data_IF_070988370219
#
_entry.id   IF_070988370219
#
_cell.length_a   1.000
_cell.length_b   1.000
_cell.length_c   1.000
_cell.angle_alpha   90.00
_cell.angle_beta   90.00
_cell.angle_gamma   90.00
#
_symmetry.space_group_name_H-M   'P 1'
#
loop_
_entity.id
_entity.type
_entity.pdbx_description
1 polymer ?
#
# COMPACT_ATOMS: atom_id res chain seq x y z
N UNK A 1 57.20 -46.28 26.55
CA UNK A 1 55.61 -46.47 25.50
C UNK A 1 55.03 -44.68 26.36
N UNK A 2 54.85 -43.48 25.36
CA UNK A 2 55.04 -41.88 25.71
C UNK A 2 53.69 -41.73 25.49
N UNK A 3 52.49 -41.70 25.79
CA UNK A 3 51.26 -41.65 25.56
C UNK A 3 51.11 -39.97 25.47
N UNK A 4 50.61 -39.29 24.19
CA UNK A 4 49.94 -38.24 23.03
C UNK A 4 48.74 -37.61 23.46
N UNK A 5 48.81 -36.58 24.68
CA UNK A 5 47.91 -36.16 24.99
C UNK A 5 47.02 -34.66 23.64
N UNK A 6 46.46 -34.95 22.93
CA UNK A 6 45.87 -34.16 21.91
C UNK A 6 44.85 -33.01 23.29
N UNK A 7 44.68 -31.61 22.86
CA UNK A 7 44.10 -31.03 23.27
C UNK A 7 42.88 -30.94 22.45
N UNK A 8 41.54 -30.86 23.07
CA UNK A 8 40.46 -30.74 22.60
C UNK A 8 39.52 -29.54 22.76
N UNK A 9 40.04 -28.59 21.86
CA UNK A 9 39.74 -27.45 21.18
C UNK A 9 38.14 -27.16 21.16
N UNK A 10 37.67 -26.66 22.32
CA UNK A 10 36.27 -26.23 22.03
C UNK A 10 35.82 -25.26 21.59
N UNK A 11 35.02 -25.23 20.32
CA UNK A 11 34.71 -23.64 18.97
C UNK A 11 33.54 -23.76 20.00
N UNK A 12 33.46 -22.65 20.70
CA UNK A 12 32.18 -21.76 21.42
C UNK A 12 31.47 -20.90 19.94
N UNK A 13 30.72 -21.29 19.49
CA UNK A 13 29.92 -20.79 18.38
C UNK A 13 29.01 -19.46 19.09
N UNK A 14 29.21 -18.58 19.12
CA UNK A 14 28.68 -17.60 19.89
C UNK A 14 27.55 -16.97 18.36
N UNK A 15 26.49 -17.53 18.69
CA UNK A 15 25.14 -16.89 18.10
C UNK A 15 24.69 -15.77 18.51
N UNK A 16 25.28 -14.68 17.69
CA UNK A 16 24.51 -13.27 17.84
C UNK A 16 23.22 -12.92 17.85
N UNK A 17 22.55 -13.12 18.63
CA UNK A 17 21.07 -12.78 18.14
C UNK A 17 21.11 -11.24 17.87
N UNK A 18 20.68 -10.93 16.45
CA UNK A 18 20.38 -9.83 16.58
C UNK A 18 18.90 -9.28 17.01
N UNK A 19 19.31 -8.69 18.14
CA UNK A 19 18.17 -7.95 18.66
C UNK A 19 17.76 -6.81 17.77
N UNK A 20 16.70 -7.39 16.40
CA UNK A 20 15.85 -5.92 15.86
C UNK A 20 15.48 -5.15 17.25
N UNK A 21 16.03 -3.88 17.27
CA UNK A 21 15.33 -2.97 18.31
C UNK A 21 14.23 -2.72 17.95
N UNK A 22 13.03 -3.52 18.91
CA UNK A 22 11.78 -2.56 18.07
C UNK A 22 11.11 -1.29 18.73
N UNK A 23 11.81 -0.11 17.56
CA UNK A 23 11.99 0.86 18.37
C UNK A 23 10.75 1.67 19.38
N UNK A 24 10.67 2.58 20.08
CA UNK A 24 10.15 3.32 20.80
C UNK A 24 8.93 3.67 20.58
N UNK A 25 8.19 3.54 19.27
CA UNK A 25 7.01 4.18 18.47
C UNK A 25 5.82 3.84 19.33
N UNK A 26 4.74 4.53 19.76
CA UNK A 26 3.75 4.30 20.11
C UNK A 26 3.00 4.37 19.01
N UNK A 27 1.88 3.29 19.36
CA UNK A 27 0.19 3.38 18.29
C UNK A 27 0.03 4.50 18.70
N UNK A 28 -0.36 5.81 17.59
CA UNK A 28 -0.96 6.57 17.18
C UNK A 28 -2.31 6.73 16.65
N UNK A 29 -2.72 5.92 15.58
CA UNK A 29 -3.73 5.60 15.25
C UNK A 29 -4.05 4.11 14.82
N UNK A 30 -5.38 3.63 14.85
CA UNK A 30 -5.66 2.23 14.32
C UNK A 30 -7.05 1.88 14.02
N UNK A 31 -7.49 1.12 13.38
CA UNK A 31 -8.54 0.67 12.89
C UNK A 31 -8.17 -1.05 12.81
N UNK A 32 -8.98 -1.88 13.74
CA UNK A 32 -8.87 -2.79 13.86
C UNK A 32 -10.37 -3.93 13.03
N UNK A 33 -11.15 -2.86 12.50
CA UNK A 33 -12.43 -3.30 11.99
C UNK A 33 -13.24 -4.30 12.99
N UNK A 34 -13.35 -4.06 14.02
CA UNK A 34 -13.91 -4.94 15.02
C UNK A 34 -15.21 -4.57 14.82
N UNK A 35 -15.89 -4.13 14.15
CA UNK A 35 -17.47 -3.88 14.08
C UNK A 35 -18.09 -4.34 12.71
N UNK A 36 -19.27 -4.37 12.54
CA UNK A 36 -19.98 -4.84 11.20
C UNK A 36 -20.33 -3.70 10.52
N UNK A 37 -20.30 -3.62 9.59
CA UNK A 37 -21.70 -2.28 8.86
C UNK A 37 -20.50 -1.75 7.83
N UNK A 38 -21.18 -0.41 8.14
CA UNK A 38 -19.75 0.60 7.26
C UNK A 38 -18.43 0.57 7.60
N UNK A 39 -17.38 0.80 7.31
CA UNK A 39 -16.08 1.82 7.47
C UNK A 39 -16.75 3.12 8.64
N UNK A 40 -15.92 3.08 10.03
CA UNK A 40 -15.92 4.17 10.87
C UNK A 40 -15.96 5.53 10.31
N UNK A 41 -16.65 6.75 10.39
CA UNK A 41 -16.62 7.40 9.39
C UNK A 41 -15.97 8.67 10.39
N UNK A 42 -15.47 8.39 11.47
CA UNK A 42 -14.45 9.39 12.09
C UNK A 42 -13.17 8.53 11.75
N UNK A 43 -13.01 8.10 10.68
CA UNK A 43 -11.73 7.28 10.51
C UNK A 43 -11.42 7.36 8.82
N UNK A 44 -12.68 7.23 8.13
CA UNK A 44 -12.61 6.77 6.79
C UNK A 44 -13.29 8.08 6.08
N UNK A 45 -13.36 8.26 5.07
CA UNK A 45 -14.07 8.93 4.17
C UNK A 45 -14.07 8.19 2.64
N UNK A 46 -15.08 8.95 1.42
CA UNK A 46 -14.93 8.11 0.17
C UNK A 46 -14.51 9.18 -0.68
N UNK A 47 -13.77 8.76 -1.86
CA UNK A 47 -13.24 9.14 -3.02
C UNK A 47 -14.49 8.71 -4.08
N UNK A 48 -15.64 9.62 -4.42
CA UNK A 48 -16.82 8.63 -5.42
C UNK A 48 -16.50 9.01 -6.32
N UNK A 49 -16.81 8.02 -7.53
CA UNK A 49 -17.63 8.52 -9.02
C UNK A 49 -15.71 8.02 -9.49
N UNK A 50 -15.75 8.55 -11.02
CA UNK A 50 -14.55 7.99 -11.80
C UNK A 50 -13.30 8.94 -12.17
N UNK A 51 -13.54 9.84 -11.15
CA UNK A 51 -12.57 11.30 -11.19
C UNK A 51 -12.85 12.29 -11.62
N UNK A 52 -14.11 12.40 -12.76
CA UNK A 52 -14.31 13.55 -14.11
C UNK A 52 -14.94 14.41 -12.73
N UNK A 53 -15.03 15.84 -12.97
CA UNK A 53 -13.98 16.31 -14.24
C UNK A 53 -13.02 16.56 -13.86
N UNK A 54 -11.97 16.54 -12.65
CA UNK A 54 -10.70 16.95 -12.32
C UNK A 54 -10.05 15.94 -13.05
N UNK A 55 -10.06 14.43 -12.84
CA UNK A 55 -9.24 13.48 -12.98
C UNK A 55 -9.76 12.54 -13.49
N UNK A 56 -10.44 12.25 -14.73
CA UNK A 56 -11.14 10.91 -15.70
C UNK A 56 -10.46 9.81 -15.41
N UNK A 57 -10.93 9.00 -15.20
CA UNK A 57 -10.17 8.14 -15.16
C UNK A 57 -9.45 7.57 -13.83
N UNK A 58 -9.17 8.42 -12.49
CA UNK A 58 -8.34 8.62 -11.95
C UNK A 58 -6.81 8.79 -12.24
N UNK A 59 -6.81 9.40 -13.37
CA UNK A 59 -5.41 9.69 -14.58
C UNK A 59 -5.08 8.43 -15.20
N UNK A 60 -5.19 7.51 -14.57
CA UNK A 60 -5.21 6.19 -15.00
C UNK A 60 -5.98 5.51 -16.08
N UNK A 61 -7.19 5.95 -16.63
CA UNK A 61 -8.16 5.11 -17.29
C UNK A 61 -8.63 4.11 -17.17
N UNK A 62 -9.00 3.84 -15.65
CA UNK A 62 -9.51 3.30 -14.86
C UNK A 62 -10.93 2.91 -14.91
N UNK A 63 -11.56 1.62 -14.74
CA UNK A 63 -12.53 1.38 -15.72
C UNK A 63 -14.19 1.57 -14.89
N UNK A 64 -13.38 1.29 -13.60
CA UNK A 64 -14.68 1.35 -12.53
C UNK A 64 -15.29 2.89 -11.98
N UNK A 65 -16.42 2.79 -11.50
CA UNK A 65 -16.99 4.06 -10.78
C UNK A 65 -16.72 3.54 -9.16
N UNK A 66 -16.26 4.16 -8.52
CA UNK A 66 -16.06 4.52 -7.07
C UNK A 66 -17.64 4.91 -6.33
N UNK A 67 -17.92 4.00 -5.65
CA UNK A 67 -18.56 4.25 -4.45
C UNK A 67 -19.04 3.50 -3.12
N UNK A 68 -20.05 3.90 -2.40
CA UNK A 68 -19.83 3.62 -0.44
C UNK A 68 -20.83 2.97 -0.64
N UNK A 69 -21.47 1.89 -2.02
CA UNK A 69 -22.78 0.82 -1.15
C UNK A 69 -21.99 -0.42 -0.78
N UNK A 70 -22.68 -0.89 0.42
CA UNK A 70 -22.31 -2.09 0.96
C UNK A 70 -21.73 -3.34 0.77
N UNK A 71 -22.25 -3.71 -0.71
CA UNK A 71 -21.72 -4.39 -1.40
C UNK A 71 -19.91 -4.20 -2.18
N UNK A 72 -20.01 -3.00 -2.59
CA UNK A 72 -18.19 -2.33 -2.59
C UNK A 72 -17.63 -2.24 -1.61
N UNK A 73 -18.17 -1.99 -0.07
CA UNK A 73 -17.40 -1.78 0.82
C UNK A 73 -18.24 -2.04 2.18
N UNK A 74 -17.56 -2.77 3.06
CA UNK A 74 -17.73 -3.06 4.41
C UNK A 74 -17.05 -3.40 5.11
N UNK A 75 -18.07 -3.66 6.95
CA UNK A 75 -16.60 -5.09 7.34
C UNK A 75 -17.82 -5.51 7.66
N UNK A 76 -17.37 -7.18 7.45
CA UNK A 76 -17.17 -8.06 7.67
C UNK A 76 -16.55 -9.29 8.32
N UNK A 77 -16.94 -10.39 9.18
CA UNK A 77 -16.30 -10.77 9.95
C UNK A 77 -14.64 -10.53 10.63
N UNK A 78 -15.00 -8.84 10.65
CA UNK A 78 -13.49 -8.62 11.54
C UNK A 78 -12.59 -7.63 10.78
N UNK A 79 -12.96 -8.20 9.26
CA UNK A 79 -12.08 -7.49 8.32
C UNK A 79 -12.70 -6.33 7.32
N UNK A 80 -12.34 -5.55 7.07
CA UNK A 80 -12.47 -4.47 5.87
C UNK A 80 -12.48 -4.88 4.22
N UNK A 81 -13.73 -4.97 4.03
CA UNK A 81 -13.72 -5.66 2.38
C UNK A 81 -14.12 -4.74 1.27
N UNK A 82 -13.38 -4.64 0.76
CA UNK A 82 -13.11 -3.61 -0.38
C UNK A 82 -13.52 -4.58 -1.83
N UNK A 83 -14.71 -4.08 -2.43
CA UNK A 83 -14.74 -5.42 -3.29
C UNK A 83 -15.17 -4.42 -4.93
N UNK A 84 -15.09 -5.64 -5.99
CA UNK A 84 -15.07 -4.87 -7.05
C UNK A 84 -15.96 -5.32 -8.20
N UNK A 85 -17.12 -4.69 -8.53
CA UNK A 85 -17.89 -6.00 -8.90
C UNK A 85 -17.93 -5.60 -10.85
N UNK A 86 -18.86 -6.60 -11.55
CA UNK A 86 -18.94 -6.31 -12.83
C UNK A 86 -20.35 -5.97 -12.87
N UNK A 87 -20.62 -4.72 -12.76
CA UNK A 87 -22.02 -4.23 -12.06
C UNK A 87 -21.78 -2.42 -12.95
N UNK A 88 -22.83 -2.28 -13.98
CA UNK A 88 -23.08 -0.39 -14.28
C UNK A 88 -23.47 0.02 -13.44
N UNK A 89 -22.47 1.29 -13.23
CA UNK A 89 -23.07 2.28 -12.42
C UNK A 89 -22.61 3.69 -13.42
N UNK A 90 -23.26 4.58 -13.73
CA UNK A 90 -23.07 5.97 -14.47
C UNK A 90 -22.49 5.82 -15.51
N UNK A 91 -22.26 4.78 -16.92
CA UNK A 91 -22.18 4.85 -17.71
C UNK A 91 -20.40 3.85 -17.65
N UNK A 92 -19.97 3.65 -16.31
CA UNK A 92 -18.48 2.78 -16.31
C UNK A 92 -19.23 1.25 -15.98
N UNK A 93 -18.70 -0.05 -16.70
CA UNK A 93 -18.90 -1.16 -16.72
C UNK A 93 -18.55 -1.96 -15.37
N UNK A 94 -17.78 -1.34 -14.44
CA UNK A 94 -17.21 -1.85 -13.27
C UNK A 94 -17.43 -0.88 -11.87
N UNK A 95 -18.15 -1.48 -10.63
CA UNK A 95 -17.96 -0.49 -9.51
C UNK A 95 -16.95 -1.07 -8.15
N UNK A 96 -16.31 -0.30 -7.46
CA UNK A 96 -15.18 -0.53 -6.45
C UNK A 96 -15.69 0.82 -5.40
N UNK A 97 -14.63 0.53 -4.32
CA UNK A 97 -14.33 1.67 -3.25
C UNK A 97 -12.97 2.17 -3.27
N UNK A 98 -12.80 3.27 -2.86
CA UNK A 98 -11.92 3.49 -2.60
C UNK A 98 -12.09 4.61 -1.50
N UNK A 99 -11.22 4.37 -0.24
CA UNK A 99 -11.42 4.47 0.88
C UNK A 99 -10.40 5.73 1.59
N UNK A 100 -10.71 7.03 2.02
CA UNK A 100 -9.28 7.76 2.15
C UNK A 100 -9.45 8.53 4.11
N UNK A 101 -7.77 8.50 4.38
CA UNK A 101 -8.15 8.91 5.98
C UNK A 101 -8.11 10.26 6.04
N UNK A 102 -7.63 11.11 5.16
CA UNK A 102 -7.75 12.62 4.89
C UNK A 102 -8.52 13.20 6.13
N UNK A 103 -7.93 14.20 6.64
CA UNK A 103 -8.31 15.13 7.77
C UNK A 103 -8.89 14.34 8.74
N UNK A 104 -9.01 13.02 9.00
CA UNK A 104 -9.27 12.22 10.38
C UNK A 104 -7.85 10.87 10.52
N UNK A 105 -6.88 11.34 9.67
CA UNK A 105 -5.59 10.07 9.70
C UNK A 105 -4.96 10.91 8.91
N UNK A 106 -3.42 11.89 9.57
CA UNK A 106 -2.53 12.72 8.05
C UNK A 106 -1.53 12.72 9.37
N UNK A 107 -0.35 11.91 8.31
CA UNK A 107 0.84 12.21 9.35
C UNK A 107 2.08 12.20 8.66
N UNK A 108 3.32 12.72 9.23
CA UNK A 108 4.22 13.18 8.81
C UNK A 108 4.83 12.18 9.61
N UNK A 109 5.78 11.20 8.95
CA UNK A 109 6.90 10.08 9.35
C UNK A 109 5.85 8.82 10.18
N UNK A 110 6.88 8.00 10.24
CA UNK A 110 6.11 7.16 11.23
C UNK A 110 6.53 5.57 10.65
N UNK A 111 5.65 4.34 11.58
CA UNK A 111 5.64 3.42 10.73
C UNK A 111 4.01 2.91 10.39
N UNK A 112 4.04 2.74 9.37
CA UNK A 112 2.34 2.65 8.64
C UNK A 112 2.35 1.13 8.44
N UNK A 113 1.08 0.40 8.71
CA UNK A 113 1.12 -1.05 8.68
C UNK A 113 -0.47 -1.54 8.22
N UNK A 114 -0.22 -2.07 7.10
CA UNK A 114 -1.78 -2.77 6.70
C UNK A 114 -1.62 -3.95 6.56
N UNK A 115 -2.43 -4.84 7.27
CA UNK A 115 -2.62 -6.47 7.35
C UNK A 115 -3.60 -6.51 6.14
N UNK A 116 -3.37 -7.44 4.64
CA UNK A 116 -4.10 -7.40 3.80
C UNK A 116 -4.23 -8.69 2.75
N UNK A 117 -4.94 -9.45 2.45
CA UNK A 117 -5.42 -10.40 1.21
C UNK A 117 -5.75 -9.80 0.10
N UNK A 118 -4.69 -10.12 -1.17
CA UNK A 118 -5.07 -9.29 -2.26
C UNK A 118 -6.23 -10.02 -3.10
N UNK A 119 -6.61 -9.29 -4.48
CA UNK A 119 -7.79 -9.95 -5.44
C UNK A 119 -6.52 -10.82 -6.19
N UNK A 120 -7.48 -11.36 -6.79
CA UNK A 120 -6.49 -12.42 -8.03
C UNK A 120 -7.63 -12.10 -9.22
N UNK A 121 -6.71 -12.43 -10.43
CA UNK A 121 -6.93 -12.24 -12.03
C UNK A 121 -6.76 -10.68 -12.90
N UNK A 122 -6.62 -11.14 -13.91
CA UNK A 122 -6.51 -10.25 -14.95
C UNK A 122 -7.63 -8.83 -14.74
N UNK A 123 -7.13 -7.63 -14.68
CA UNK A 123 -7.57 -6.45 -14.24
C UNK A 123 -7.93 -6.28 -13.00
N UNK A 124 -7.56 -6.68 -11.77
CA UNK A 124 -7.55 -6.39 -10.40
C UNK A 124 -6.39 -5.39 -10.52
N UNK A 125 -6.33 -3.98 -9.72
CA UNK A 125 -5.26 -3.28 -9.50
C UNK A 125 -5.34 -2.59 -7.99
N UNK A 126 -5.25 -4.15 -6.74
CA UNK A 126 -5.53 -3.24 -5.28
C UNK A 126 -4.15 -2.14 -5.29
N UNK A 127 -4.20 -0.96 -4.42
CA UNK A 127 -3.37 -0.28 -4.06
C UNK A 127 -3.47 0.14 -2.30
N UNK A 128 -2.61 -0.09 -1.45
CA UNK A 128 -2.96 0.58 -0.43
C UNK A 128 -1.64 1.72 -0.16
N UNK A 129 -1.79 3.12 -0.49
CA UNK A 129 -0.85 3.90 -1.16
C UNK A 129 -1.20 5.40 0.20
N UNK A 130 -0.62 6.40 -0.26
CA UNK A 130 -0.90 8.15 0.68
C UNK A 130 -0.03 8.99 0.08
N UNK A 131 -1.22 9.98 -0.34
CA UNK A 131 -1.50 11.61 -1.11
C UNK A 131 -0.79 12.48 0.17
N UNK A 132 -0.35 13.34 -0.25
CA UNK A 132 0.16 14.57 0.66
C UNK A 132 -1.51 15.49 0.62
N UNK A 133 -1.43 15.78 1.99
CA UNK A 133 -2.78 16.51 2.76
C UNK A 133 -3.19 17.77 2.08
N UNK A 134 -2.42 18.11 2.21
CA UNK A 134 -2.42 19.74 2.03
C UNK A 134 -1.63 20.51 0.44
N UNK A 135 -1.20 19.32 -0.42
CA UNK A 135 -0.68 19.52 -2.04
C UNK A 135 0.69 20.65 -1.05
N UNK A 136 1.26 20.87 -0.09
CA UNK A 136 2.15 22.14 -0.08
C UNK A 136 3.17 22.53 -1.46
N UNK A 137 3.40 21.56 -2.11
CA UNK A 137 4.41 21.62 -3.07
C UNK A 137 4.06 21.72 -4.49
N UNK A 138 2.39 21.45 -3.89
CA UNK A 138 1.59 22.31 -5.33
C UNK A 138 1.12 20.50 -5.96
N UNK A 139 0.26 20.78 -6.91
CA UNK A 139 -0.49 19.18 -7.54
C UNK A 139 0.39 17.78 -7.74
N UNK A 140 -0.05 17.02 -8.31
CA UNK A 140 0.61 15.77 -8.33
C UNK A 140 1.34 16.05 -9.67
N UNK A 141 2.43 15.41 -9.46
CA UNK A 141 3.42 14.43 -8.33
C UNK A 141 4.21 15.63 -7.79
N UNK A 142 4.40 16.86 -7.55
CA UNK A 142 5.09 17.87 -6.77
C UNK A 142 5.20 17.49 -5.23
N UNK A 143 3.23 17.24 -5.00
CA UNK A 143 3.84 17.27 -3.62
C UNK A 143 3.75 15.57 -3.11
N UNK A 144 3.95 14.36 -3.88
CA UNK A 144 4.45 13.40 -3.48
C UNK A 144 3.49 12.47 -3.30
N UNK A 145 3.95 10.87 -3.58
CA UNK A 145 3.02 10.11 -3.43
C UNK A 145 3.62 8.93 -2.87
N UNK A 146 3.34 7.68 -1.95
CA UNK A 146 3.98 6.74 -1.23
C UNK A 146 3.06 5.30 -1.55
N UNK A 147 3.45 4.48 -2.70
CA UNK A 147 2.84 3.22 -3.11
C UNK A 147 3.47 2.69 -1.66
N UNK A 148 2.44 2.54 -1.02
CA UNK A 148 3.32 0.98 0.75
C UNK A 148 3.40 -0.42 -0.11
N UNK A 149 1.85 -0.71 -0.92
CA UNK A 149 1.79 -1.73 -1.87
C UNK A 149 0.69 -1.42 -3.22
N UNK A 150 1.47 -1.88 -4.02
CA UNK A 150 0.88 -2.09 -5.51
C UNK A 150 0.66 -3.54 -6.00
N UNK A 151 -0.24 -3.71 -6.62
CA UNK A 151 -0.77 -4.82 -6.82
C UNK A 151 -1.05 -4.99 -8.47
N UNK A 152 -0.92 -6.02 -9.53
CA UNK A 152 -1.75 -5.85 -10.56
C UNK A 152 -2.08 -7.24 -10.85
N UNK A 153 -3.16 -7.48 -10.86
CA UNK A 153 -3.84 -9.17 -11.05
C UNK A 153 -3.38 -9.93 -12.62
N UNK A 154 -2.65 -9.42 -13.16
CA UNK A 154 -1.98 -10.29 -14.30
C UNK A 154 -0.35 -10.68 -13.89
N UNK A 155 0.36 -10.38 -12.82
CA UNK A 155 1.66 -10.18 -12.61
C UNK A 155 1.10 -10.97 -10.81
N UNK A 156 0.89 -12.07 -10.79
CA UNK A 156 0.64 -12.93 -9.25
C UNK A 156 1.51 -13.05 -8.31
N UNK A 157 2.02 -12.43 -7.25
CA UNK A 157 2.35 -12.31 -6.12
C UNK A 157 3.75 -11.20 -6.21
N UNK A 158 3.58 -10.38 -7.38
CA UNK A 158 4.52 -9.24 -7.44
C UNK A 158 3.73 -8.26 -6.90
N UNK A 159 4.79 -7.72 -5.74
CA UNK A 159 4.50 -6.86 -5.00
C UNK A 159 5.09 -5.28 -4.96
N UNK A 160 4.76 -3.97 -5.52
CA UNK A 160 5.56 -2.81 -5.60
C UNK A 160 5.66 -2.00 -4.61
N UNK A 161 6.38 -1.39 -4.29
CA UNK A 161 6.86 -0.11 -3.37
C UNK A 161 7.09 0.94 -3.66
N UNK A 162 6.42 2.04 -4.06
CA UNK A 162 7.25 3.18 -5.34
C UNK A 162 6.70 4.35 -4.60
N UNK A 163 7.95 5.38 -5.01
CA UNK A 163 7.33 6.98 -4.53
C UNK A 163 7.52 7.57 -6.00
N UNK A 164 6.46 8.94 -6.25
CA UNK A 164 6.24 9.67 -7.17
C UNK A 164 6.86 10.50 -6.31
N UNK A 165 7.33 11.28 -7.36
CA UNK A 165 7.82 13.29 -6.89
C UNK A 165 7.65 13.85 -8.08
N UNK A 166 8.19 15.41 -8.14
CA UNK A 166 7.87 16.26 -9.19
C UNK A 166 9.41 15.74 -10.47
N UNK A 167 10.46 14.96 -9.69
CA UNK A 167 11.72 14.43 -10.04
C UNK A 167 11.53 12.74 -10.68
N UNK A 168 10.60 12.11 -9.93
CA UNK A 168 10.83 10.65 -9.76
C UNK A 168 9.10 10.93 -10.29
N UNK A 169 8.72 10.31 -11.45
CA UNK A 169 7.35 10.27 -11.94
C UNK A 169 7.34 8.89 -12.73
N UNK A 170 6.05 8.06 -13.16
CA UNK A 170 5.13 7.46 -14.03
C UNK A 170 5.30 8.21 -15.29
N UNK A 171 4.90 9.53 -15.30
CA UNK A 171 4.74 10.34 -16.69
C UNK A 171 6.11 10.06 -17.33
N UNK A 172 7.22 10.47 -16.56
CA UNK A 172 8.73 10.56 -17.07
C UNK A 172 9.67 9.22 -17.03
N UNK A 173 9.06 8.34 -16.64
CA UNK A 173 9.54 6.95 -16.33
C UNK A 173 10.62 7.07 -14.94
N UNK A 174 10.75 7.55 -14.45
CA UNK A 174 11.52 8.37 -13.42
C UNK A 174 11.17 7.61 -12.18
N UNK A 175 10.41 7.22 -11.76
CA UNK A 175 9.76 6.28 -10.42
C UNK A 175 11.13 5.83 -10.01
N UNK A 176 11.12 6.12 -8.42
CA UNK A 176 12.07 4.96 -7.33
C UNK A 176 10.89 3.57 -7.33
N UNK A 177 11.38 2.71 -7.41
CA UNK A 177 10.30 1.31 -7.46
C UNK A 177 11.05 0.30 -7.17
N UNK A 178 10.57 -0.38 -5.96
CA UNK A 178 11.23 -1.52 -5.74
C UNK A 178 10.25 -2.67 -5.43
N UNK A 179 10.56 -4.32 -6.53
CA UNK A 179 9.50 -5.04 -6.08
C UNK A 179 9.97 -6.47 -5.34
N UNK A 180 8.87 -7.34 -5.06
CA UNK A 180 9.57 -8.78 -4.44
C UNK A 180 8.02 -9.70 -5.00
N UNK A 181 8.61 -10.68 -4.50
CA UNK A 181 7.43 -12.01 -5.00
C UNK A 181 7.40 -12.52 -3.77
N UNK A 182 5.88 -12.26 -3.84
CA UNK A 182 5.35 -13.24 -2.07
C UNK A 182 4.58 -14.17 -2.50
N UNK A 183 4.94 -15.49 -2.73
CA UNK A 183 4.31 -16.87 -2.44
C UNK A 183 3.25 -16.33 -1.83
N UNK A 184 1.71 -16.58 -2.67
CA UNK A 184 0.44 -16.51 -1.63
C UNK A 184 0.09 -15.46 -1.33
N UNK A 185 0.53 -14.23 -1.81
CA UNK A 185 0.08 -12.67 -1.81
C UNK A 185 -1.78 -13.17 -1.96
N UNK A 186 -2.12 -13.58 -2.57
CA UNK A 186 -3.93 -13.49 -2.82
C UNK A 186 -4.56 -14.78 -2.08
N UNK A 187 -3.81 -15.29 -1.22
CA UNK A 187 -4.23 -16.96 -0.63
C UNK A 187 -4.54 -16.48 1.09
N UNK A 188 -3.46 -15.58 1.78
CA UNK A 188 -3.02 -15.38 3.09
C UNK A 188 -2.94 -13.74 3.27
N UNK A 189 -3.72 -13.36 4.82
CA UNK A 189 -3.11 -12.35 5.11
C UNK A 189 -1.97 -11.68 4.61
N UNK A 190 -0.90 -10.77 4.22
CA UNK A 190 0.47 -10.35 4.71
C UNK A 190 0.29 -9.40 5.26
N UNK A 191 1.44 -8.38 5.62
CA UNK A 191 1.48 -7.53 6.32
C UNK A 191 2.87 -6.56 5.26
N UNK A 192 1.51 -5.51 5.08
CA UNK A 192 2.23 -4.22 4.05
C UNK A 192 2.72 -3.17 4.82
N UNK A 193 3.78 -2.99 4.87
CA UNK A 193 4.54 -1.37 5.62
C UNK A 193 5.24 -0.82 5.03
N UNK A 194 5.50 0.28 5.66
CA UNK A 194 6.71 1.87 5.55
C UNK A 194 7.16 1.89 6.81
N UNK A 195 8.63 1.89 6.79
CA UNK A 195 9.26 2.87 7.66
C UNK A 195 9.74 4.08 7.33
N UNK A 196 8.92 5.63 7.58
CA UNK A 196 9.43 6.60 7.14
C UNK A 196 9.66 7.26 7.86
N UNK A 197 10.63 8.14 7.36
CA UNK A 197 11.55 8.95 8.38
C UNK A 197 11.64 10.51 7.13
N UNK A 198 12.21 11.49 7.73
CA UNK A 198 12.90 12.65 7.20
C UNK A 198 13.73 12.43 5.95
N UNK A 199 14.35 11.03 6.04
CA UNK A 199 15.57 11.03 5.53
C UNK A 199 15.61 9.54 4.89
N UNK A 200 14.61 8.75 4.98
CA UNK A 200 14.05 7.66 4.25
C UNK A 200 12.77 6.96 4.15
N UNK A 201 12.35 6.26 3.49
CA UNK A 201 11.39 5.39 3.55
C UNK A 201 11.36 3.75 2.89
N UNK A 202 11.65 2.93 4.06
CA UNK A 202 11.78 1.72 3.66
C UNK A 202 10.60 0.73 3.54
N UNK A 203 10.91 0.00 2.55
CA UNK A 203 9.46 -0.70 2.60
C UNK A 203 9.33 -2.28 3.22
N UNK A 204 7.86 -3.28 3.48
CA UNK A 204 8.73 -3.82 3.82
C UNK A 204 6.99 -4.96 3.18
N UNK A 205 7.56 -5.74 3.10
CA UNK A 205 6.54 -7.21 3.60
C UNK A 205 6.64 -8.24 4.24
N UNK A 206 5.92 -8.08 5.50
CA UNK A 206 5.59 -9.06 6.54
C UNK A 206 6.99 -8.64 7.20
N UNK A 207 8.01 -9.00 7.59
CA UNK A 207 9.54 -8.84 8.07
C UNK A 207 10.62 -8.86 7.22
N UNK A 208 10.28 -8.96 6.29
CA UNK A 208 10.98 -8.73 4.71
C UNK A 208 11.42 -7.21 4.75
N UNK A 209 12.01 -6.04 4.60
CA UNK A 209 12.53 -5.49 3.74
C UNK A 209 13.27 -5.48 2.47
N UNK A 210 12.22 -5.13 2.14
CA UNK A 210 12.46 -5.21 0.48
C UNK A 210 12.88 -4.21 -0.63
N UNK A 211 12.83 -3.30 -0.19
CA UNK A 211 13.07 -1.74 -0.77
C UNK A 211 13.27 -0.97 0.22
N UNK A 212 14.31 0.19 -0.30
CA UNK A 212 14.57 1.56 0.52
C UNK A 212 14.89 2.85 0.07
N UNK A 213 14.30 3.76 0.21
CA UNK A 213 14.64 5.15 -0.55
C UNK A 213 14.97 5.97 0.27
N UNK A 214 16.43 6.17 -0.04
CA UNK A 214 17.05 6.92 0.94
C UNK A 214 17.13 8.62 0.09
N UNK A 215 17.02 9.90 0.92
CA UNK A 215 17.33 11.14 0.18
C UNK A 215 18.25 11.38 -0.08
N UNK A 216 18.64 12.40 -1.06
CA UNK A 216 20.15 12.33 -1.27
C UNK A 216 20.59 14.00 -0.61
N UNK A 217 21.53 13.96 -0.30
CA UNK A 217 22.18 15.32 0.51
C UNK A 217 21.76 16.82 -0.48
N UNK A 218 21.69 16.83 -1.77
CA UNK A 218 21.50 17.49 -2.61
C UNK A 218 20.03 17.80 -2.90
N UNK A 219 18.68 16.58 -2.41
CA UNK A 219 17.60 16.63 -3.08
C UNK A 219 16.98 17.79 -2.76
N UNK A 220 15.71 18.47 -2.98
CA UNK A 220 15.29 19.37 -2.47
C UNK A 220 13.44 18.71 -2.84
N UNK A 221 12.47 19.91 -2.44
CA UNK A 221 11.20 19.16 -3.04
C UNK A 221 10.65 18.55 -3.84
N UNK A 222 11.54 18.75 -4.85
CA UNK A 222 10.98 18.14 -5.90
C UNK A 222 11.52 16.66 -6.34
N UNK A 223 12.57 16.36 -5.14
CA UNK A 223 12.62 14.62 -5.47
C UNK A 223 11.89 14.20 -4.04
N UNK A 224 12.13 14.86 -2.96
CA UNK A 224 11.83 14.34 -1.59
C UNK A 224 10.85 15.31 -0.86
N UNK A 225 9.95 15.65 -1.22
CA UNK A 225 8.48 16.32 -0.91
C UNK A 225 7.69 15.62 0.50
N UNK A 226 8.43 14.31 1.30
CA UNK A 226 7.85 13.61 2.16
C UNK A 226 8.28 14.58 3.59
N UNK A 227 7.92 15.47 3.79
CA UNK A 227 7.96 16.40 5.08
C UNK A 227 7.11 17.29 5.01
N UNK A 228 5.65 16.53 5.22
CA UNK A 228 4.18 16.76 5.03
C UNK A 228 3.57 16.13 5.55
N UNK A 229 2.44 16.44 6.01
CA UNK A 229 1.43 15.58 5.96
C UNK A 229 0.58 14.30 4.49
N UNK A 230 0.53 13.37 5.00
CA UNK A 230 -0.05 12.28 4.19
C UNK A 230 -0.78 11.33 4.88
N UNK A 231 -1.97 11.11 3.91
CA UNK A 231 -3.57 10.41 4.31
C UNK A 231 -3.36 9.30 3.37
N UNK A 232 -3.81 8.29 4.35
CA UNK A 232 -3.73 6.99 3.43
C UNK A 232 -4.74 6.93 2.46
N UNK A 233 -4.58 5.59 1.94
CA UNK A 233 -5.41 5.55 0.36
C UNK A 233 -5.66 3.79 0.57
N UNK A 234 -7.10 3.33 0.17
CA UNK A 234 -7.39 1.74 0.28
C UNK A 234 -8.48 1.88 -0.68
N UNK A 235 -8.05 1.27 -2.03
CA UNK A 235 -8.51 0.57 -3.18
C UNK A 235 -8.39 -0.15 -3.62
N UNK A 236 -9.58 -0.84 -4.82
CA UNK A 236 -9.42 -1.96 -6.24
C UNK A 236 -9.46 -1.06 -7.27
N UNK A 237 -8.56 -0.38 -7.90
CA UNK A 237 -8.87 -0.61 -8.82
C UNK A 237 -9.31 -1.40 -10.09
N UNK A 238 -9.62 -0.97 -11.03
CA UNK A 238 -10.27 -2.21 -12.36
C UNK A 238 -9.55 -1.91 -13.69
N UNK A 239 -8.94 -2.19 -14.16
CA UNK A 239 -8.77 -2.25 -15.09
C UNK A 239 -7.28 -1.09 -15.73
N UNK A 240 -7.75 0.05 -16.35
CA UNK A 240 -6.55 1.15 -16.34
C UNK A 240 -5.01 1.10 -17.14
N UNK A 241 -4.57 1.71 -17.29
CA UNK A 241 -3.28 1.91 -17.79
C UNK A 241 -2.01 0.89 -17.17
N UNK A 242 -2.31 0.22 -16.11
CA UNK A 242 -1.22 -0.95 -15.69
C UNK A 242 -1.87 -2.05 -15.24
N UNK A 243 -3.30 -2.15 -14.56
CA UNK A 243 -4.28 -3.15 -14.31
C UNK A 243 -4.63 -3.82 -14.99
N UNK A 244 -5.19 -3.01 -16.58
CA UNK A 244 -5.41 -3.77 -17.42
C UNK A 244 -4.70 -4.11 -19.06
N UNK A 245 -3.37 -3.42 -18.32
CA UNK A 245 -2.14 -3.93 -19.70
C UNK A 245 -2.76 -5.19 -20.25
N UNK A 246 -2.70 -6.28 -19.44
CA UNK A 246 -2.76 -7.49 -20.14
C UNK A 246 -4.47 -7.90 -20.41
N UNK A 247 -5.28 -6.95 -20.29
CA UNK A 247 -7.20 -6.96 -20.43
C UNK A 247 -7.72 -7.00 -18.98
N UNK A 248 -8.55 -7.09 -19.31
CA UNK A 248 -9.28 -7.43 -17.72
C UNK A 248 -10.45 -8.52 -18.15
N UNK A 249 -10.15 -10.00 -17.18
CA UNK A 249 -10.60 -10.98 -17.49
C UNK A 249 -12.64 -10.84 -16.79
N UNK A 250 -13.26 -10.94 -17.59
CA UNK A 250 -14.66 -10.89 -17.34
C UNK A 250 -15.72 -11.55 -16.46
N UNK A 251 -14.87 -12.75 -16.57
CA UNK A 251 -15.44 -14.05 -15.96
C UNK A 251 -14.94 -14.49 -14.15
N UNK A 252 -14.07 -13.23 -13.74
CA UNK A 252 -13.42 -13.29 -12.25
C UNK A 252 -14.03 -12.96 -11.53
N UNK A 253 -15.16 -11.67 -11.52
CA UNK A 253 -15.81 -10.84 -10.77
C UNK A 253 -17.23 -11.49 -10.10
N UNK A 254 -17.13 -11.24 -8.46
CA UNK A 254 -16.64 -10.45 -8.21
C UNK A 254 -15.47 -10.72 -7.73
N UNK A 255 -14.25 -10.16 -7.48
CA UNK A 255 -12.76 -9.81 -6.78
C UNK A 255 -12.29 -8.58 -5.60
N UNK A 256 -12.14 -9.36 -4.53
CA UNK A 256 -11.88 -7.85 -3.08
C UNK A 256 -10.73 -8.21 -3.03
N UNK A 257 -9.97 -7.11 -2.31
CA UNK A 257 -9.39 -6.64 -0.81
C UNK A 257 -9.66 -7.18 -0.21
N UNK A 258 -9.09 -7.84 1.03
CA UNK A 258 -9.54 -7.71 2.24
C UNK A 258 -8.60 -7.46 3.21
N UNK A 259 -8.80 -6.28 4.40
CA UNK A 259 -8.37 -6.12 5.25
C UNK A 259 -8.30 -6.10 6.70
N UNK A 260 -7.14 -6.69 7.58
CA UNK A 260 -7.62 -7.26 8.92
C UNK A 260 -7.55 -6.04 9.82
N UNK A 261 -6.31 -5.20 9.66
CA UNK A 261 -6.06 -3.94 9.98
C UNK A 261 -5.35 -2.58 9.46
N UNK A 262 -5.18 -1.75 10.10
CA UNK A 262 -4.40 -0.47 9.67
C UNK A 262 -3.83 0.26 11.09
N UNK A 263 -2.73 0.27 11.67
CA UNK A 263 -1.97 0.87 12.26
C UNK A 263 -0.80 1.81 11.80
N UNK A 264 -0.55 2.76 12.38
CA UNK A 264 0.17 3.57 12.47
C UNK A 264 0.86 4.20 14.01
N UNK A 265 2.30 4.00 13.52
CA UNK A 265 3.33 4.24 15.39
C UNK A 265 4.01 5.36 15.28
N UNK A 266 4.14 6.00 15.68
CA UNK A 266 5.26 7.03 15.77
C UNK A 266 6.09 7.11 16.76
#
# INVERSE_FOLDING_TARGET
MKALLIPSFLLIVIVASSCSSKSDRKLVWSDEFDHAGQPDSSKWDYELGDGCPDVCGWGNNEAQYYNNDSKNVRIDNGLLVIEAHKDSLKGKAYTSSRLVSKHKGDWTYGRIEVKAKLPRGKGTWPAIWMLSTDWKYGGWPASGEIDIMEHVGFDPGVIHGTIHTESFNHIDKTQKEGKVTIEGAQDALHLYAIDWTKDKIDFYVDDQRYYSVVRGEQDTFKEWPFDQPFHLILNLAVGGNWGGMEGIDDSIWPQRMEVDYVRVYQ
#
